data_IF_969506112167
#
_entry.id   IF_969506112167
#
_cell.length_a   1.000
_cell.length_b   1.000
_cell.length_c   1.000
_cell.angle_alpha   90.00
_cell.angle_beta   90.00
_cell.angle_gamma   90.00
#
_symmetry.space_group_name_H-M   'P 1'
#
loop_
_entity.id
_entity.type
_entity.pdbx_description
1 polymer ?
#
# COMPACT_ATOMS: atom_id res chain seq x y z
N UNK A 1 20.92 53.98 38.65
CA UNK A 1 20.45 52.80 38.62
C UNK A 1 19.08 52.32 38.18
N UNK A 2 18.65 51.07 37.53
CA UNK A 2 18.08 50.08 37.03
C UNK A 2 16.85 50.01 37.79
N UNK A 3 15.34 50.31 37.41
CA UNK A 3 15.21 48.89 36.48
C UNK A 3 13.60 49.52 36.11
N UNK A 4 13.30 48.12 34.77
CA UNK A 4 12.49 48.41 34.09
C UNK A 4 10.35 47.99 34.53
N UNK A 5 9.76 48.81 34.42
CA UNK A 5 8.26 48.83 34.60
C UNK A 5 7.32 48.79 32.69
N UNK A 6 6.31 48.11 32.71
CA UNK A 6 5.60 48.50 31.58
C UNK A 6 5.04 47.04 30.68
N UNK A 7 3.74 47.06 31.62
CA UNK A 7 2.67 46.00 31.07
C UNK A 7 2.29 46.91 29.79
N UNK A 8 2.28 45.69 29.11
CA UNK A 8 1.07 45.61 27.54
C UNK A 8 -0.73 45.46 27.96
N UNK A 9 -0.94 46.69 27.04
CA UNK A 9 -2.30 46.79 27.02
C UNK A 9 -2.77 47.55 26.04
N UNK A 10 -4.15 47.29 25.12
CA UNK A 10 -5.06 47.83 24.31
C UNK A 10 -4.77 47.38 22.74
N UNK A 11 -5.75 46.60 21.50
CA UNK A 11 -7.30 47.17 21.83
C UNK A 11 -7.48 46.41 20.31
N UNK A 12 -8.83 45.78 20.35
CA UNK A 12 -9.69 45.29 19.38
C UNK A 12 -9.37 46.55 17.96
N UNK A 13 -9.56 46.09 16.66
CA UNK A 13 -10.20 46.55 15.63
C UNK A 13 -10.87 45.37 14.71
N UNK A 14 -12.15 45.47 14.52
CA UNK A 14 -13.09 44.83 13.63
C UNK A 14 -13.63 45.99 13.11
N UNK A 15 -13.73 46.23 11.82
CA UNK A 15 -14.28 47.02 10.22
C UNK A 15 -14.46 45.98 8.76
N UNK A 16 -15.66 46.14 8.83
CA UNK A 16 -15.44 45.38 7.92
C UNK A 16 -15.80 45.78 6.47
N UNK A 17 -16.12 44.73 5.11
CA UNK A 17 -16.20 45.49 4.36
C UNK A 17 -16.55 44.46 3.18
N UNK A 18 -17.53 44.28 2.39
CA UNK A 18 -17.75 43.30 0.94
C UNK A 18 -18.22 43.87 -0.09
N UNK A 19 -17.54 43.80 -0.92
CA UNK A 19 -17.93 44.10 -2.11
C UNK A 19 -17.68 43.54 -3.39
N UNK A 20 -18.91 42.91 -3.71
CA UNK A 20 -18.87 41.82 -4.98
C UNK A 20 -18.39 42.61 -6.30
N UNK A 21 -17.38 42.46 -7.22
CA UNK A 21 -16.87 42.53 -8.79
C UNK A 21 -17.22 41.55 -9.34
N UNK A 22 -18.23 41.21 -9.98
CA UNK A 22 -18.36 40.37 -11.12
C UNK A 22 -17.17 40.94 -12.49
N UNK A 23 -16.30 40.19 -12.94
CA UNK A 23 -16.36 40.52 -14.42
C UNK A 23 -15.61 38.99 -15.16
N UNK A 24 -16.04 38.78 -16.04
CA UNK A 24 -15.60 37.31 -16.80
C UNK A 24 -14.66 37.04 -17.15
N UNK A 25 -13.94 35.91 -17.34
CA UNK A 25 -12.59 35.37 -18.04
C UNK A 25 -12.12 34.41 -17.67
N UNK A 26 -12.41 33.25 -18.96
CA UNK A 26 -11.35 31.82 -18.31
C UNK A 26 -11.65 31.06 -17.74
N UNK A 27 -12.27 29.98 -18.57
CA UNK A 27 -11.98 28.61 -18.06
C UNK A 27 -10.92 27.62 -17.75
N UNK A 28 -10.23 28.92 -17.01
CA UNK A 28 -8.76 27.87 -16.09
C UNK A 28 -9.76 26.54 -15.26
N UNK A 29 -9.57 25.56 -16.35
CA UNK A 29 -9.61 24.00 -15.41
C UNK A 29 -8.57 23.58 -14.34
N UNK A 30 -9.35 24.57 -13.04
CA UNK A 30 -8.63 24.35 -11.82
C UNK A 30 -8.23 22.88 -12.03
N UNK A 31 -6.87 22.59 -11.92
CA UNK A 31 -6.53 21.15 -11.71
C UNK A 31 -7.07 20.68 -10.75
N UNK A 32 -8.16 19.89 -10.87
CA UNK A 32 -8.25 19.14 -9.26
C UNK A 32 -6.73 18.56 -8.62
N UNK A 33 -6.45 18.76 -7.48
CA UNK A 33 -5.17 18.30 -7.13
C UNK A 33 -5.35 17.14 -6.36
N UNK A 34 -5.59 16.00 -7.05
CA UNK A 34 -5.72 14.75 -6.59
C UNK A 34 -5.37 14.47 -5.81
N UNK A 35 -6.16 14.52 -4.33
CA UNK A 35 -5.12 14.30 -3.17
C UNK A 35 -4.23 12.85 -3.00
N UNK A 36 -3.08 12.88 -3.12
CA UNK A 36 -2.51 11.73 -3.03
C UNK A 36 -2.42 11.35 -1.82
N UNK A 37 -3.17 9.84 -1.48
CA UNK A 37 -3.06 9.29 -0.38
C UNK A 37 -1.72 9.31 -0.03
N UNK A 38 -1.57 9.02 1.40
CA UNK A 38 -0.03 8.82 2.08
C UNK A 38 1.02 7.60 1.83
N UNK A 39 0.16 7.67 0.71
CA UNK A 39 0.88 5.59 0.30
C UNK A 39 0.97 5.72 -1.27
N UNK A 40 0.24 6.70 -1.99
CA UNK A 40 0.68 6.40 -3.30
C UNK A 40 1.44 6.22 -3.89
N UNK A 41 2.54 7.24 -3.45
CA UNK A 41 3.83 6.65 -3.92
C UNK A 41 5.05 6.30 -3.40
N UNK A 42 4.43 4.82 -2.67
CA UNK A 42 5.16 4.24 -1.53
C UNK A 42 5.65 2.74 -2.21
N UNK A 43 6.30 2.49 -2.10
CA UNK A 43 6.35 0.91 -3.10
C UNK A 43 5.76 0.27 -2.00
N UNK A 44 4.82 -0.75 -2.56
CA UNK A 44 4.38 -2.32 -1.73
C UNK A 44 5.03 -2.66 -1.25
N UNK A 45 4.71 -2.86 0.20
CA UNK A 45 5.49 -3.89 1.17
C UNK A 45 5.70 -5.39 1.50
N UNK A 46 4.31 -5.86 0.78
CA UNK A 46 4.01 -7.17 1.15
C UNK A 46 2.49 -7.13 0.27
N UNK A 47 1.91 -8.38 0.37
CA UNK A 47 0.42 -9.07 -0.36
C UNK A 47 -0.28 -9.99 0.09
N UNK A 48 -1.15 -9.36 1.69
CA UNK A 48 -1.52 -10.08 2.63
C UNK A 48 -2.98 -10.30 1.92
N UNK A 49 -3.38 -11.54 2.06
CA UNK A 49 -4.46 -12.43 1.41
C UNK A 49 -5.12 -13.47 2.28
N UNK A 50 -5.61 -14.11 1.77
CA UNK A 50 -6.55 -16.02 2.09
C UNK A 50 -5.26 -16.69 2.28
N UNK A 51 -4.11 -16.86 1.51
CA UNK A 51 -3.04 -17.66 2.12
C UNK A 51 -2.08 -17.53 3.40
N UNK A 52 -2.16 -16.36 3.71
CA UNK A 52 -1.26 -15.74 5.10
C UNK A 52 -2.74 -15.30 6.03
N UNK A 53 -3.93 -15.19 5.63
CA UNK A 53 -5.08 -15.13 7.00
C UNK A 53 -4.97 -16.18 7.51
N UNK A 54 -5.55 -15.97 9.12
CA UNK A 54 -6.71 -16.86 9.67
C UNK A 54 -7.87 -17.31 9.30
N UNK A 55 -8.14 -18.28 9.04
CA UNK A 55 -9.49 -19.07 8.61
C UNK A 55 -10.48 -18.18 9.35
N UNK A 56 -11.62 -17.95 9.16
CA UNK A 56 -13.21 -17.79 10.17
C UNK A 56 -13.43 -18.58 11.28
N UNK A 57 -13.05 -19.84 10.69
CA UNK A 57 -13.25 -21.21 11.34
C UNK A 57 -11.76 -21.48 12.60
N UNK A 58 -10.92 -20.56 12.41
CA UNK A 58 -9.58 -21.41 13.36
C UNK A 58 -8.83 -22.23 12.32
N UNK A 59 -9.17 -23.27 11.51
CA UNK A 59 -8.60 -23.81 11.27
C UNK A 59 -8.09 -23.77 9.44
N UNK A 60 -6.59 -23.96 9.78
CA UNK A 60 -5.64 -23.40 9.02
C UNK A 60 -5.09 -24.73 7.68
N UNK A 61 -6.10 -26.13 8.17
CA UNK A 61 -6.08 -27.46 7.43
C UNK A 61 -6.30 -27.31 5.88
N UNK A 62 -5.18 -27.92 5.12
CA UNK A 62 -5.02 -27.88 4.07
C UNK A 62 -4.62 -26.09 3.92
N UNK A 63 -4.23 -25.39 4.22
CA UNK A 63 -3.82 -24.29 3.94
C UNK A 63 -2.35 -24.24 3.88
N UNK A 64 -1.48 -23.74 3.35
CA UNK A 64 -0.37 -23.18 2.84
C UNK A 64 0.53 -23.15 4.08
N UNK A 65 1.97 -23.50 4.43
CA UNK A 65 2.15 -23.80 5.47
C UNK A 65 3.22 -22.41 5.17
N UNK A 66 3.85 -22.16 4.18
CA UNK A 66 4.72 -21.17 3.71
C UNK A 66 4.79 -21.11 2.07
N UNK A 67 4.61 -19.41 1.88
CA UNK A 67 4.61 -18.98 0.63
C UNK A 67 5.28 -17.38 0.48
N UNK A 68 5.37 -17.55 -0.85
CA UNK A 68 6.06 -16.14 -1.44
C UNK A 68 5.56 -15.59 -2.62
N UNK A 69 6.00 -14.34 -2.68
CA UNK A 69 5.06 -13.42 -3.47
C UNK A 69 6.32 -13.20 -4.17
N UNK A 70 5.98 -13.26 -5.92
CA UNK A 70 7.44 -12.90 -6.44
C UNK A 70 6.74 -11.72 -7.67
N UNK A 71 7.43 -10.95 -7.68
CA UNK A 71 6.95 -10.25 -8.77
C UNK A 71 7.75 -10.56 -10.45
N UNK A 72 6.63 -10.60 -11.31
CA UNK A 72 7.08 -11.34 -12.74
C UNK A 72 8.11 -10.60 -13.51
N UNK A 73 7.81 -9.28 -13.36
CA UNK A 73 8.31 -8.16 -14.21
C UNK A 73 10.08 -8.54 -13.73
N UNK A 74 10.20 -8.49 -12.61
CA UNK A 74 11.50 -8.65 -11.91
C UNK A 74 12.79 -9.77 -11.59
N UNK A 75 11.57 -10.79 -11.25
CA UNK A 75 11.93 -12.27 -10.66
C UNK A 75 12.03 -12.50 -9.05
N UNK A 76 11.75 -11.04 -8.37
CA UNK A 76 12.10 -11.03 -7.19
C UNK A 76 11.29 -11.25 -6.21
N UNK A 77 11.41 -12.19 -5.04
CA UNK A 77 10.59 -12.45 -3.94
C UNK A 77 10.09 -10.46 -3.30
N UNK A 78 9.46 -10.26 -2.74
CA UNK A 78 8.51 -9.24 -2.58
C UNK A 78 7.92 -9.90 -1.09
N UNK A 79 7.81 -10.61 -1.40
CA UNK A 79 6.95 -11.02 0.42
C UNK A 79 7.01 -12.34 0.75
N UNK A 80 6.77 -12.39 2.07
CA UNK A 80 7.04 -14.16 2.13
C UNK A 80 6.10 -14.42 3.47
N UNK A 81 5.57 -15.21 3.93
CA UNK A 81 4.49 -15.73 4.91
C UNK A 81 5.13 -17.29 5.38
N UNK A 82 5.53 -17.24 6.63
CA UNK A 82 5.34 -18.82 7.22
C UNK A 82 4.96 -18.93 8.71
N UNK A 83 3.73 -19.60 8.31
CA UNK A 83 2.61 -19.94 9.42
C UNK A 83 3.15 -20.24 10.86
N UNK A 84 4.00 -21.04 10.72
CA UNK A 84 4.75 -21.03 12.21
C UNK A 84 4.80 -19.87 12.90
N UNK A 85 5.81 -18.97 12.48
CA UNK A 85 6.28 -17.77 12.64
C UNK A 85 4.63 -16.95 12.99
N UNK A 86 4.04 -16.76 11.86
CA UNK A 86 2.75 -16.42 12.25
C UNK A 86 2.09 -16.18 13.50
N UNK A 87 1.83 -17.78 13.73
CA UNK A 87 1.11 -18.42 15.14
C UNK A 87 2.13 -17.84 16.22
N UNK A 88 3.56 -17.97 16.34
CA UNK A 88 4.42 -17.14 17.43
C UNK A 88 4.14 -15.79 17.36
N UNK A 89 3.54 -15.07 16.71
CA UNK A 89 3.54 -13.59 16.79
C UNK A 89 4.46 -12.96 15.91
N UNK A 90 5.08 -13.69 15.04
CA UNK A 90 6.51 -13.44 14.32
C UNK A 90 6.22 -13.18 12.77
N UNK A 91 7.10 -11.36 12.33
CA UNK A 91 6.99 -11.23 11.15
C UNK A 91 7.93 -12.07 10.06
N UNK A 92 7.48 -12.87 9.41
CA UNK A 92 8.16 -13.37 8.15
C UNK A 92 8.89 -12.26 7.28
N UNK A 93 10.52 -12.69 7.32
CA UNK A 93 11.43 -12.03 6.27
C UNK A 93 10.97 -12.74 5.21
N UNK A 94 11.73 -11.65 4.01
CA UNK A 94 12.26 -12.97 3.02
C UNK A 94 13.17 -13.49 3.12
N UNK A 95 14.05 -13.00 3.82
CA UNK A 95 15.27 -13.42 4.39
C UNK A 95 15.18 -14.94 5.37
N UNK A 96 13.75 -14.90 5.57
CA UNK A 96 13.81 -16.21 6.54
C UNK A 96 13.17 -17.36 5.65
N UNK A 97 13.27 -17.34 4.34
CA UNK A 97 12.49 -18.48 3.65
C UNK A 97 13.34 -18.59 2.74
N UNK A 98 14.07 -19.90 2.25
CA UNK A 98 14.55 -20.61 1.56
C UNK A 98 14.02 -20.67 0.22
N UNK A 99 13.84 -20.00 -0.85
CA UNK A 99 13.09 -20.37 -1.55
C UNK A 99 13.84 -20.04 -3.13
N UNK A 100 14.09 -20.66 -3.84
CA UNK A 100 14.65 -20.46 -4.96
C UNK A 100 13.64 -19.83 -6.46
N UNK A 101 13.85 -19.39 -6.83
CA UNK A 101 12.52 -18.66 -7.94
C UNK A 101 12.89 -19.65 -9.24
N UNK A 102 12.16 -20.18 -9.51
CA UNK A 102 12.43 -20.69 -10.83
C UNK A 102 11.80 -19.85 -12.03
N UNK A 103 11.66 -18.97 -12.70
CA UNK A 103 10.64 -18.34 -13.80
C UNK A 103 10.36 -19.19 -15.08
N UNK A 104 8.93 -19.12 -14.61
CA UNK A 104 7.95 -20.06 -15.59
C UNK A 104 7.28 -18.55 -16.89
N UNK A 105 7.73 -18.96 -18.36
CA UNK A 105 7.44 -18.42 -18.99
C UNK A 105 6.79 -17.75 -19.46
N UNK A 106 5.19 -18.89 -18.79
CA UNK A 106 3.93 -18.90 -18.65
C UNK A 106 3.31 -17.89 -17.99
N UNK A 107 3.97 -17.44 -16.76
CA UNK A 107 3.91 -16.41 -15.52
C UNK A 107 3.28 -15.35 -16.50
N UNK A 108 2.21 -14.42 -15.83
CA UNK A 108 1.31 -13.37 -15.97
C UNK A 108 2.34 -12.20 -16.14
N UNK A 109 2.75 -11.23 -17.20
CA UNK A 109 3.78 -10.30 -16.84
C UNK A 109 3.22 -9.03 -16.46
N UNK A 110 3.46 -8.23 -15.15
CA UNK A 110 3.43 -7.00 -14.66
C UNK A 110 2.55 -7.87 -13.38
N UNK A 111 2.82 -8.95 -13.01
CA UNK A 111 2.00 -9.46 -11.93
C UNK A 111 2.58 -9.55 -10.70
N UNK A 112 2.12 -10.22 -9.34
CA UNK A 112 2.45 -10.83 -8.54
C UNK A 112 1.72 -12.19 -8.74
N UNK A 113 3.01 -13.36 -8.63
CA UNK A 113 2.63 -14.80 -8.23
C UNK A 113 2.65 -15.10 -6.55
N UNK A 114 1.21 -15.57 -6.20
CA UNK A 114 1.90 -16.53 -4.64
C UNK A 114 2.18 -17.58 -5.31
N UNK A 115 3.37 -17.92 -4.55
CA UNK A 115 4.15 -19.67 -4.51
C UNK A 115 3.89 -20.45 -3.27
N UNK A 116 3.59 -21.58 -2.89
CA UNK A 116 3.54 -22.39 -2.28
C UNK A 116 5.02 -23.14 -2.64
N UNK A 117 5.53 -22.76 -1.47
CA UNK A 117 7.12 -23.03 -1.57
C UNK A 117 7.68 -24.75 -1.59
N UNK A 118 6.63 -25.40 -0.91
CA UNK A 118 6.52 -27.07 -0.52
C UNK A 118 6.01 -27.75 -1.91
N UNK A 119 5.49 -27.01 -2.66
CA UNK A 119 5.09 -27.98 -4.24
C UNK A 119 5.96 -27.34 -5.07
N UNK A 120 6.14 -25.74 -4.65
CA UNK A 120 6.44 -24.75 -6.05
C UNK A 120 5.44 -24.45 -6.99
N UNK A 121 4.20 -24.59 -6.50
CA UNK A 121 2.97 -24.35 -7.23
C UNK A 121 2.52 -22.65 -7.05
N UNK A 122 2.06 -22.56 -7.75
CA UNK A 122 1.36 -20.99 -8.13
C UNK A 122 -0.02 -21.27 -7.54
N UNK A 123 -0.39 -20.54 -6.97
CA UNK A 123 -1.82 -20.68 -6.09
C UNK A 123 -2.69 -19.40 -6.32
N UNK A 124 -2.25 -18.55 -6.65
CA UNK A 124 -3.09 -17.05 -6.71
C UNK A 124 -1.87 -16.23 -7.92
N UNK A 125 -2.74 -15.21 -8.41
CA UNK A 125 -2.01 -14.18 -9.17
C UNK A 125 -3.12 -12.99 -9.71
N UNK A 126 -2.08 -12.25 -9.64
CA UNK A 126 -3.14 -10.66 -9.76
C UNK A 126 -1.85 -10.20 -10.58
N UNK A 127 -2.53 -8.99 -11.45
CA UNK A 127 -1.52 -8.15 -12.12
C UNK A 127 -1.53 -6.33 -11.23
N UNK A 128 -0.10 -6.00 -11.29
CA UNK A 128 0.28 -5.22 -10.55
C UNK A 128 0.49 -3.92 -11.66
N UNK A 129 0.85 -2.54 -10.64
CA UNK A 129 1.20 -1.56 -11.81
C UNK A 129 2.70 -1.59 -11.34
N UNK A 130 3.66 0.04 -12.12
CA UNK A 130 5.04 -0.25 -12.20
C UNK A 130 5.35 -0.08 -10.50
N UNK A 131 4.61 0.12 -9.77
CA UNK A 131 4.58 0.49 -7.98
C UNK A 131 4.71 -0.78 -7.46
N UNK A 132 4.35 -1.56 -7.91
CA UNK A 132 3.44 -3.24 -7.07
C UNK A 132 2.12 -3.04 -6.93
N UNK A 133 1.60 -1.85 -6.96
CA UNK A 133 -0.31 -1.89 -6.29
C UNK A 133 -1.14 -2.69 -7.44
N UNK A 134 -1.78 -3.53 -6.80
CA UNK A 134 -2.31 -4.50 -7.61
C UNK A 134 -4.19 -4.06 -8.10
N UNK A 135 -3.69 -4.01 -9.43
CA UNK A 135 -4.92 -3.16 -10.34
C UNK A 135 -6.45 -4.20 -10.43
N UNK A 136 -7.15 -2.97 -9.43
CA UNK A 136 -8.10 -3.63 -9.56
C UNK A 136 -9.18 -2.73 -10.75
N UNK A 137 -9.87 -3.42 -11.85
CA UNK A 137 -10.50 -3.34 -12.59
C UNK A 137 -11.71 -2.65 -11.59
N UNK A 138 -12.40 -1.49 -12.62
CA UNK A 138 -13.58 -1.19 -11.54
C UNK A 138 -14.42 -2.08 -12.37
N UNK A 139 -15.67 -2.90 -11.07
CA UNK A 139 -16.57 -3.72 -11.16
C UNK A 139 -17.42 -3.06 -11.83
N UNK A 140 -18.16 -3.32 -13.64
CA UNK A 140 -19.16 -2.69 -13.83
C UNK A 140 -20.08 -2.61 -13.10
N UNK A 141 -21.33 -1.87 -12.86
CA UNK A 141 -21.99 -1.45 -12.23
C UNK A 141 -23.15 -2.75 -12.72
#
# INVERSE_FOLDING_TARGET
>A
MKLVVGMMAAAVVLAGGAVVSMESGTHGQAEASVFKGPGEDRPVGGYEGWWNATPVNGSAQGLPQETVAVNTATGKVVDAFNRSMNDAGLVTLVSDVDFEVVPDPAWPRNSVVIIETATGKVIEDFRVDGKGAPIIAPTAP
#
